data_IF_042106704261
#
_entry.id   IF_042106704261
#
_cell.length_a   1.000
_cell.length_b   1.000
_cell.length_c   1.000
_cell.angle_alpha   90.00
_cell.angle_beta   90.00
_cell.angle_gamma   90.00
#
_symmetry.space_group_name_H-M   'P 1'
#
loop_
_entity.id
_entity.type
_entity.pdbx_description
1 polymer ?
#
# COMPACT_ATOMS: atom_id res chain seq x y z
N UNK A 1 20.02 13.38 22.01
CA UNK A 1 19.96 14.55 22.00
C UNK A 1 18.69 15.49 22.05
N UNK A 2 18.21 16.44 22.31
CA UNK A 2 17.55 16.90 22.57
C UNK A 2 17.19 17.66 21.30
N UNK A 3 17.95 18.09 19.83
CA UNK A 3 17.96 18.37 18.75
C UNK A 3 17.60 17.31 17.47
N UNK A 4 18.26 15.85 17.79
CA UNK A 4 17.84 15.04 17.67
C UNK A 4 16.14 14.14 17.64
N UNK A 5 15.61 14.49 18.93
CA UNK A 5 14.32 14.27 19.32
C UNK A 5 13.24 15.26 18.31
N UNK A 6 13.54 16.90 18.03
CA UNK A 6 12.84 17.61 17.88
C UNK A 6 13.06 17.21 16.21
N UNK A 7 14.07 16.99 15.92
CA UNK A 7 14.08 16.77 13.97
C UNK A 7 13.20 15.50 13.99
N UNK A 8 13.61 14.34 14.26
CA UNK A 8 12.61 13.50 14.32
C UNK A 8 10.80 13.57 14.28
N UNK A 9 10.54 14.84 15.07
CA UNK A 9 9.00 14.91 15.01
C UNK A 9 8.71 15.85 13.75
N UNK A 10 9.71 16.74 13.58
CA UNK A 10 9.43 17.40 12.52
C UNK A 10 8.83 16.63 11.34
N UNK A 11 10.82 15.34 10.88
CA UNK A 11 10.05 14.42 10.22
C UNK A 11 8.82 13.64 10.15
N UNK A 12 8.46 13.61 11.47
CA UNK A 12 6.81 12.33 11.48
C UNK A 12 5.73 13.52 10.91
N UNK A 13 5.93 14.46 10.96
CA UNK A 13 4.68 15.54 9.87
C UNK A 13 5.03 15.75 9.29
N UNK A 14 6.22 16.00 8.36
CA UNK A 14 6.51 15.85 7.26
C UNK A 14 5.89 14.48 6.52
N UNK A 15 6.12 13.41 7.00
CA UNK A 15 5.34 12.17 6.71
C UNK A 15 4.17 12.09 6.99
N UNK A 16 3.62 12.79 7.59
CA UNK A 16 2.34 12.83 7.94
C UNK A 16 1.31 13.72 7.24
N UNK A 17 2.19 14.73 6.41
CA UNK A 17 1.59 15.88 5.75
C UNK A 17 1.48 14.79 4.21
N UNK A 18 2.33 14.46 4.38
CA UNK A 18 2.50 13.44 2.59
C UNK A 18 1.64 12.37 2.08
N UNK A 19 1.28 11.72 3.73
CA UNK A 19 0.28 10.61 3.39
C UNK A 19 -1.11 11.32 3.59
N UNK A 20 -1.30 12.03 3.95
CA UNK A 20 -2.78 12.97 3.63
C UNK A 20 -2.84 13.52 2.43
N UNK A 21 -2.08 14.16 1.47
CA UNK A 21 -2.43 14.30 0.13
C UNK A 21 -2.18 13.23 -0.65
N UNK A 22 -1.42 11.85 -0.55
CA UNK A 22 -1.03 11.07 -0.91
C UNK A 22 -2.62 9.68 -1.34
N UNK A 23 -2.95 10.01 -0.33
CA UNK A 23 -4.12 9.59 -0.38
C UNK A 23 -5.48 10.21 -1.06
N UNK A 24 -5.48 11.51 -1.62
CA UNK A 24 -6.16 12.23 -2.67
C UNK A 24 -5.36 11.96 -4.17
N UNK A 25 -4.57 11.24 -4.28
CA UNK A 25 -3.50 11.27 -5.80
C UNK A 25 -2.51 11.47 -5.91
N UNK A 26 -2.02 12.45 -4.90
CA UNK A 26 -0.82 13.08 -5.27
C UNK A 26 0.54 12.79 -4.66
N UNK A 27 0.56 11.23 -5.08
CA UNK A 27 1.82 10.45 -4.32
C UNK A 27 3.48 11.04 -4.48
N UNK A 28 3.72 12.37 -5.42
CA UNK A 28 4.86 12.66 -5.31
C UNK A 28 4.98 13.96 -5.04
N UNK A 29 4.63 14.66 -4.18
CA UNK A 29 4.89 15.83 -2.81
C UNK A 29 5.56 15.94 -2.16
N UNK A 30 6.29 16.63 -2.40
CA UNK A 30 7.27 17.35 -1.87
C UNK A 30 7.00 18.29 -0.54
N UNK A 31 7.68 18.12 0.30
CA UNK A 31 7.49 19.44 1.56
C UNK A 31 8.67 19.51 2.02
N UNK A 32 9.13 20.48 2.05
CA UNK A 32 9.78 21.56 2.58
C UNK A 32 9.76 22.15 4.02
N UNK A 33 10.48 22.67 4.74
CA UNK A 33 10.28 23.08 6.19
C UNK A 33 11.28 24.44 6.64
N UNK A 34 10.87 25.32 6.97
CA UNK A 34 11.64 26.12 7.86
C UNK A 34 11.71 26.35 9.10
N UNK A 35 12.40 26.71 9.94
CA UNK A 35 12.40 26.69 11.33
C UNK A 35 12.96 28.56 11.21
N UNK A 36 12.02 28.78 11.89
CA UNK A 36 12.07 30.34 12.80
C UNK A 36 12.01 30.75 14.10
N UNK A 37 13.21 31.07 14.58
CA UNK A 37 13.36 31.30 16.22
C UNK A 37 13.67 32.38 16.87
N UNK A 38 12.55 32.64 17.64
CA UNK A 38 12.34 33.69 18.22
C UNK A 38 12.87 33.52 19.53
N UNK A 39 13.94 34.20 20.05
CA UNK A 39 14.56 33.99 21.36
C UNK A 39 14.33 34.62 22.41
N UNK A 40 13.10 35.76 21.91
CA UNK A 40 12.74 36.73 22.75
C UNK A 40 11.57 35.80 24.22
N UNK A 41 11.13 35.13 22.92
CA UNK A 41 9.93 34.61 23.66
C UNK A 41 10.03 33.21 24.01
N UNK A 42 11.64 32.59 23.55
CA UNK A 42 11.96 30.92 23.62
C UNK A 42 10.86 30.17 22.42
N UNK A 43 10.33 30.43 21.60
CA UNK A 43 9.40 30.07 20.76
C UNK A 43 9.95 29.86 19.41
N UNK A 44 9.71 28.34 18.84
CA UNK A 44 10.41 27.91 17.75
C UNK A 44 9.08 27.78 16.83
N UNK A 45 9.25 28.12 15.84
CA UNK A 45 7.91 28.39 14.85
C UNK A 45 8.59 27.39 13.64
N UNK A 46 7.63 26.33 12.96
CA UNK A 46 8.01 25.62 11.89
C UNK A 46 7.20 25.70 10.37
N UNK A 47 7.61 26.41 9.55
CA UNK A 47 6.94 26.63 8.06
C UNK A 47 6.85 25.57 6.85
N UNK A 48 6.12 24.67 7.18
CA UNK A 48 6.04 23.79 6.20
C UNK A 48 5.43 24.24 4.49
N UNK A 49 6.11 23.79 3.79
CA UNK A 49 6.19 24.44 2.59
C UNK A 49 5.47 23.56 1.34
N UNK A 50 4.00 22.97 1.41
CA UNK A 50 3.75 21.33 0.45
C UNK A 50 3.61 22.06 -0.81
N UNK A 51 4.44 21.24 -1.71
CA UNK A 51 4.55 21.31 -3.49
C UNK A 51 3.90 20.03 -3.66
N UNK A 52 2.42 19.98 -3.90
CA UNK A 52 1.74 18.71 -3.88
C UNK A 52 1.88 17.99 -5.42
N UNK A 53 2.37 18.62 -6.52
CA UNK A 53 2.55 17.87 -7.88
C UNK A 53 1.33 18.14 -8.62
N UNK A 54 1.34 16.60 -9.27
CA UNK A 54 -0.31 16.19 -10.43
C UNK A 54 -0.14 15.24 -9.63
N UNK A 55 -1.80 15.42 -9.13
CA UNK A 55 -1.98 14.13 -9.38
C UNK A 55 -1.96 12.77 -10.27
N UNK A 56 -1.72 11.44 -9.12
CA UNK A 56 -0.71 10.56 -10.33
C UNK A 56 -1.85 9.46 -10.14
N UNK A 57 -1.99 8.81 -11.57
CA UNK A 57 -2.83 7.85 -11.64
C UNK A 57 -2.00 6.54 -11.81
N UNK A 58 -2.51 5.28 -12.05
CA UNK A 58 -1.64 3.82 -11.85
C UNK A 58 -1.56 3.70 -13.22
N UNK A 59 -0.62 3.65 -13.92
CA UNK A 59 -0.36 3.45 -15.73
C UNK A 59 -0.06 1.66 -15.31
N UNK A 60 0.14 0.92 -14.95
CA UNK A 60 0.32 -0.49 -14.90
C UNK A 60 0.58 -1.30 -13.28
N UNK A 61 0.23 -2.56 -13.54
CA UNK A 61 0.83 -3.29 -12.45
C UNK A 61 1.03 -4.80 -12.96
N UNK A 62 2.28 -4.47 -12.58
CA UNK A 62 3.03 -5.46 -13.21
C UNK A 62 3.68 -6.51 -11.96
N UNK A 63 3.28 -8.09 -12.15
CA UNK A 63 3.12 -9.14 -11.39
C UNK A 63 4.57 -9.89 -11.27
N UNK A 64 5.16 -10.44 -10.71
CA UNK A 64 6.33 -11.14 -10.96
C UNK A 64 6.83 -12.21 -9.75
N UNK A 65 7.06 -13.52 -9.75
CA UNK A 65 7.52 -14.35 -8.63
C UNK A 65 6.31 -15.24 -8.29
N UNK A 66 5.41 -15.30 -9.48
CA UNK A 66 3.92 -16.14 -8.78
C UNK A 66 4.13 -17.32 -9.93
N UNK A 67 5.15 -18.08 -9.54
CA UNK A 67 4.87 -19.38 -10.54
C UNK A 67 3.94 -20.42 -10.66
N UNK A 68 3.40 -20.47 -9.83
CA UNK A 68 2.53 -21.21 -9.31
C UNK A 68 0.69 -20.43 -8.88
N UNK A 69 1.27 -19.36 -8.65
CA UNK A 69 -0.22 -18.75 -8.30
C UNK A 69 -0.48 -18.13 -9.25
N UNK A 70 -1.89 -18.02 -10.03
CA UNK A 70 -2.49 -17.19 -11.43
C UNK A 70 -2.18 -15.48 -11.36
N UNK A 71 -2.05 -15.17 -12.06
CA UNK A 71 -2.20 -13.36 -11.99
C UNK A 71 -3.33 -12.69 -11.52
N UNK A 72 -4.56 -13.65 -11.85
CA UNK A 72 -5.76 -13.17 -11.46
C UNK A 72 -6.08 -12.93 -10.09
N UNK A 73 -5.60 -14.02 -9.18
CA UNK A 73 -5.05 -14.17 -7.67
C UNK A 73 -4.76 -13.34 -7.12
N UNK A 74 -3.55 -12.44 -7.07
CA UNK A 74 -2.90 -11.47 -7.21
C UNK A 74 -3.60 -10.19 -7.25
N UNK A 75 -3.67 -9.94 -8.25
CA UNK A 75 -4.48 -8.76 -8.87
C UNK A 75 -5.95 -8.35 -7.67
N UNK A 76 -6.63 -9.72 -7.85
CA UNK A 76 -7.11 -9.49 -6.66
C UNK A 76 -7.31 -9.19 -5.56
N UNK A 77 -6.06 -8.70 -4.71
CA UNK A 77 -5.57 -8.48 -3.65
C UNK A 77 -5.07 -6.98 -3.63
N UNK A 78 -5.01 -7.04 -4.99
CA UNK A 78 -4.04 -5.68 -5.18
C UNK A 78 -5.27 -4.67 -5.55
N UNK A 79 -5.63 -2.99 -4.53
CA UNK A 79 -6.62 -2.89 -4.74
C UNK A 79 -6.52 -1.38 -5.56
N UNK A 80 -5.39 -1.01 -6.26
CA UNK A 80 -5.09 -0.20 -7.30
C UNK A 80 -4.79 -1.14 -8.76
N UNK A 81 -5.68 -0.52 -9.66
CA UNK A 81 -5.54 -1.30 -10.90
C UNK A 81 -5.13 0.35 -11.96
N UNK A 82 -4.83 -0.02 -12.89
CA UNK A 82 -4.72 0.36 -14.11
C UNK A 82 -5.87 1.30 -14.50
N UNK A 83 -5.52 2.90 -14.61
CA UNK A 83 -6.25 3.76 -14.94
C UNK A 83 -6.72 4.48 -13.36
N UNK A 84 -6.57 3.82 -12.21
CA UNK A 84 -7.05 4.25 -11.12
C UNK A 84 -6.52 5.36 -10.51
N UNK A 85 -7.07 6.68 -9.34
CA UNK A 85 -6.35 7.55 -9.14
C UNK A 85 -5.35 6.61 -7.83
N UNK A 86 -4.17 7.26 -7.65
CA UNK A 86 -3.66 6.52 -6.61
C UNK A 86 -4.14 7.04 -5.49
N UNK A 87 -4.07 6.22 -4.48
CA UNK A 87 -4.47 6.17 -2.84
C UNK A 87 -3.55 5.85 -2.19
N UNK A 88 -2.43 5.97 -1.12
CA UNK A 88 -1.70 5.80 -0.34
C UNK A 88 -2.79 4.61 0.53
N UNK A 89 -3.62 4.65 1.27
CA UNK A 89 -4.46 3.61 1.69
C UNK A 89 -4.47 2.70 0.91
N UNK A 90 -5.19 2.35 -0.23
CA UNK A 90 -4.97 1.50 -0.85
C UNK A 90 -3.84 0.43 -1.66
N UNK A 91 -2.49 1.53 -1.02
CA UNK A 91 -1.44 0.85 -1.84
C UNK A 91 -1.00 -0.21 -0.77
N UNK A 92 -1.10 0.23 0.84
CA UNK A 92 -0.59 -0.28 1.98
C UNK A 92 -1.81 -1.58 2.04
N UNK A 93 -2.69 -0.91 1.84
CA UNK A 93 -3.73 -2.60 1.96
C UNK A 93 -3.73 -3.56 0.93
N UNK A 94 -3.38 -3.18 -0.03
CA UNK A 94 -2.84 -4.45 -0.77
C UNK A 94 -1.91 -5.45 -0.54
N UNK A 95 -0.69 -4.56 -0.17
CA UNK A 95 -0.01 -5.47 0.48
C UNK A 95 -0.25 -6.27 1.80
N UNK A 96 -0.81 -5.60 2.55
CA UNK A 96 -1.43 -6.43 3.64
C UNK A 96 -2.82 -7.23 3.15
N UNK A 97 -3.38 -7.44 2.38
CA UNK A 97 -3.87 -8.27 1.70
C UNK A 97 -3.26 -9.60 1.01
N UNK A 98 -2.15 -8.90 0.37
CA UNK A 98 -1.25 -10.21 -0.33
C UNK A 98 -0.69 -11.01 0.65
N UNK A 99 -0.07 -10.29 1.74
CA UNK A 99 0.44 -10.90 2.90
C UNK A 99 -0.39 -11.84 3.59
N UNK A 100 -1.72 -11.39 4.19
CA UNK A 100 -2.49 -11.98 4.98
C UNK A 100 -3.40 -13.26 4.32
N UNK A 101 -2.86 -13.14 2.56
CA UNK A 101 -3.55 -14.67 1.92
C UNK A 101 -3.26 -15.79 2.04
N UNK A 102 -1.96 -15.66 2.84
CA UNK A 102 -1.12 -17.12 2.79
C UNK A 102 -0.69 -17.42 1.79
N UNK A 103 -0.79 -17.51 0.92
CA UNK A 103 -0.11 -17.35 -0.89
C UNK A 103 1.57 -17.39 -0.73
N UNK A 104 2.18 -16.30 -0.43
CA UNK A 104 3.25 -15.83 -0.10
C UNK A 104 3.75 -15.58 1.05
N UNK A 105 5.15 -15.77 0.90
CA UNK A 105 6.39 -16.02 2.34
C UNK A 105 6.43 -14.24 2.05
N UNK A 106 6.72 -13.67 1.16
CA UNK A 106 7.21 -12.35 0.86
C UNK A 106 6.23 -11.60 -0.19
N UNK A 107 6.35 -10.22 0.25
CA UNK A 107 5.02 -9.52 -0.73
C UNK A 107 5.92 -8.33 -0.58
N UNK A 108 6.62 -7.56 -1.98
CA UNK A 108 7.12 -6.38 -2.44
C UNK A 108 6.17 -5.48 -3.50
N UNK A 109 6.25 -4.50 -2.90
CA UNK A 109 5.37 -3.95 -3.90
C UNK A 109 5.87 -2.44 -4.07
N UNK A 110 6.89 -2.08 -5.27
CA UNK A 110 7.56 -1.17 -5.48
C UNK A 110 6.72 -0.28 -6.33
N UNK A 111 6.70 1.40 -6.41
CA UNK A 111 6.06 2.65 -6.73
C UNK A 111 7.29 2.94 -8.19
N UNK A 112 6.95 2.61 -9.20
CA UNK A 112 8.03 2.98 -10.40
C UNK A 112 7.55 4.62 -10.95
N UNK A 113 8.07 5.06 -10.88
CA UNK A 113 7.38 6.61 -11.61
C UNK A 113 7.90 6.79 -12.91
N UNK A 114 6.24 6.35 -14.07
CA UNK A 114 6.98 6.51 -15.21
C UNK A 114 6.81 8.21 -15.91
N UNK A 115 5.95 9.02 -15.52
CA UNK A 115 5.74 10.34 -15.89
C UNK A 115 5.87 11.39 -14.55
N UNK A 116 5.62 12.47 -14.98
CA UNK A 116 4.63 13.27 -13.56
C UNK A 116 3.39 13.53 -13.29
N UNK A 117 2.58 12.76 -13.99
CA UNK A 117 1.45 11.52 -13.47
C UNK A 117 0.95 10.31 -13.54
N UNK A 118 1.92 9.66 -13.88
CA UNK A 118 1.65 8.18 -13.86
C UNK A 118 2.77 7.20 -12.79
N UNK A 119 2.24 6.29 -12.56
CA UNK A 119 3.12 5.35 -12.08
C UNK A 119 2.59 3.89 -12.15
N UNK A 120 4.12 3.21 -12.48
CA UNK A 120 3.52 1.27 -12.18
C UNK A 120 3.59 0.95 -10.56
N UNK A 121 3.16 -0.15 -10.47
CA UNK A 121 3.17 -1.03 -9.48
C UNK A 121 3.81 -1.94 -9.34
N UNK A 122 5.07 -2.41 -9.18
CA UNK A 122 5.67 -3.63 -9.42
C UNK A 122 5.65 -4.57 -8.15
N UNK A 123 4.56 -5.16 -8.50
CA UNK A 123 4.36 -6.57 -7.17
C UNK A 123 5.32 -7.56 -7.60
N UNK A 124 6.32 -7.81 -6.48
CA UNK A 124 7.13 -9.15 -6.27
C UNK A 124 6.82 -9.88 -5.19
N UNK A 125 6.44 -10.69 -5.63
CA UNK A 125 6.07 -12.20 -4.52
C UNK A 125 7.27 -13.25 -4.15
N UNK A 126 7.52 -13.85 -3.24
CA UNK A 126 7.65 -15.19 -3.15
C UNK A 126 7.07 -16.35 -2.56
N UNK A 127 6.54 -17.80 -3.59
CA UNK A 127 5.20 -18.37 -2.87
C UNK A 127 5.66 -19.11 -1.79
N UNK A 128 4.45 -19.22 -0.88
CA UNK A 128 5.07 -20.03 0.04
C UNK A 128 4.89 -21.38 -0.44
N UNK A 129 5.62 -22.50 0.47
CA UNK A 129 6.02 -23.60 0.44
C UNK A 129 4.66 -24.25 0.24
N UNK A 130 4.44 -25.28 -0.17
CA UNK A 130 2.97 -25.90 -0.48
C UNK A 130 3.05 -26.50 0.36
N UNK A 131 3.55 -27.22 1.27
CA UNK A 131 3.34 -27.52 3.11
C UNK A 131 2.31 -26.97 3.85
N UNK A 132 3.09 -25.22 4.06
CA UNK A 132 2.50 -24.52 4.46
C UNK A 132 0.50 -24.01 4.23
N UNK A 133 0.68 -23.85 2.93
CA UNK A 133 -0.74 -24.04 2.87
C UNK A 133 -1.60 -24.92 2.70
N UNK A 134 -0.76 -26.34 2.99
CA UNK A 134 -1.78 -27.39 2.97
C UNK A 134 -2.32 -27.56 4.66
N UNK A 135 -1.37 -27.07 5.41
CA UNK A 135 -1.28 -26.45 6.79
C UNK A 135 -2.56 -25.91 7.18
N UNK A 136 -2.51 -24.44 6.53
CA UNK A 136 -3.12 -23.61 6.29
C UNK A 136 -4.91 -23.95 6.12
N UNK A 137 -4.66 -24.46 5.30
CA UNK A 137 -6.12 -24.91 3.99
C UNK A 137 -6.89 -26.23 4.87
N UNK A 138 -5.77 -27.11 5.55
CA UNK A 138 -6.56 -28.55 5.10
C UNK A 138 -6.79 -29.25 3.87
N UNK A 139 -5.89 -29.97 3.35
CA UNK A 139 -6.10 -30.87 2.13
C UNK A 139 -6.29 -30.71 1.26
N UNK A 140 -5.26 -30.43 0.23
CA UNK A 140 -5.23 -30.33 -1.18
C UNK A 140 -5.59 -30.37 -2.08
N UNK A 141 -7.23 -29.72 -1.79
CA UNK A 141 -8.15 -29.79 -3.20
C UNK A 141 -8.19 -28.38 -2.66
N UNK A 142 -7.99 -27.09 -3.99
CA UNK A 142 -8.53 -26.23 -4.01
C UNK A 142 -9.42 -25.24 -3.15
N UNK A 143 -10.44 -25.99 -3.46
CA UNK A 143 -11.95 -26.19 -3.15
C UNK A 143 -12.09 -26.02 -1.70
N UNK A 144 -11.78 -27.34 -1.24
CA UNK A 144 -11.57 -27.57 0.66
C UNK A 144 -11.26 -26.26 1.26
N UNK A 145 -9.94 -25.87 1.11
CA UNK A 145 -9.12 -24.58 1.17
C UNK A 145 -9.98 -23.54 0.86
N UNK A 146 -10.78 -23.24 -0.08
CA UNK A 146 -11.55 -21.96 -0.18
C UNK A 146 -12.66 -21.93 0.62
N UNK A 147 -13.07 -22.81 0.54
CA UNK A 147 -14.71 -23.62 1.49
C UNK A 147 -14.25 -22.86 2.96
N UNK A 148 -12.74 -23.62 3.48
CA UNK A 148 -12.21 -23.48 4.71
C UNK A 148 -11.98 -22.02 4.72
N UNK A 149 -11.54 -20.82 4.29
CA UNK A 149 -11.26 -19.67 4.21
C UNK A 149 -12.65 -18.81 4.15
N UNK A 150 -13.76 -18.98 3.57
CA UNK A 150 -15.30 -18.57 3.73
C UNK A 150 -15.89 -18.49 4.61
N UNK A 151 -15.75 -20.14 5.44
CA UNK A 151 -16.55 -20.57 7.07
C UNK A 151 -15.55 -19.58 7.93
N UNK A 152 -14.52 -19.45 8.21
CA UNK A 152 -13.95 -18.84 9.13
C UNK A 152 -13.45 -17.26 9.06
N UNK A 153 -13.75 -16.67 7.99
CA UNK A 153 -13.38 -15.25 8.19
C UNK A 153 -14.79 -14.62 7.28
N UNK A 154 -15.66 -14.14 8.06
CA UNK A 154 -16.92 -13.23 7.65
C UNK A 154 -16.37 -12.22 6.79
N UNK A 155 -15.44 -11.44 7.00
CA UNK A 155 -14.26 -10.18 6.50
C UNK A 155 -13.92 -10.47 5.39
N UNK A 156 -13.38 -11.74 4.89
CA UNK A 156 -13.22 -11.62 3.63
C UNK A 156 -13.89 -11.73 2.61
N UNK A 157 -14.91 -12.97 2.79
CA UNK A 157 -16.91 -12.70 1.81
C UNK A 157 -17.20 -10.83 2.38
N UNK A 158 -17.25 -10.25 3.40
CA UNK A 158 -17.36 -8.86 3.04
C UNK A 158 -16.47 -8.19 2.38
N UNK A 159 -15.06 -8.09 2.46
CA UNK A 159 -14.63 -7.55 1.56
C UNK A 159 -14.57 -8.03 0.17
N UNK A 160 -14.66 -8.90 -0.17
CA UNK A 160 -15.31 -9.69 -1.73
C UNK A 160 -16.36 -9.25 -2.20
N UNK A 161 -17.33 -8.64 -1.26
CA UNK A 161 -18.63 -8.53 -1.84
C UNK A 161 -18.28 -6.51 -2.28
N UNK A 162 -17.74 -6.21 -0.96
CA UNK A 162 -17.43 -4.79 -1.05
C UNK A 162 -16.67 -4.36 -2.29
N UNK A 163 -15.63 -5.20 -2.86
CA UNK A 163 -14.96 -4.93 -3.99
C UNK A 163 -15.87 -5.26 -5.08
N UNK A 164 -16.66 -5.77 -5.60
CA UNK A 164 -18.04 -6.26 -6.20
C UNK A 164 -18.62 -5.18 -6.12
N UNK A 165 -19.21 -3.96 -5.60
CA UNK A 165 -19.53 -3.33 -5.22
C UNK A 165 -19.00 -2.12 -6.04
N UNK A 166 -17.66 -1.86 -6.22
CA UNK A 166 -17.12 -0.69 -6.56
C UNK A 166 -16.55 -1.09 -7.91
N UNK A 167 -16.86 -2.20 -8.41
CA UNK A 167 -16.77 -2.51 -10.34
C UNK A 167 -17.62 -2.16 -10.43
N UNK A 168 -18.68 -2.01 -10.34
CA UNK A 168 -20.53 -1.53 -11.20
C UNK A 168 -20.42 0.06 -10.73
#
# INVERSE_FOLDING_TARGET
SLNEKRQKIIEKDVEFIKAQVADLGYAFTQVKYDIKKDEKNNIASVNFNVIPGKKVYINDVIISGNHRTLDSVVRRDVFLAPKDLYSLTDFKESKNALQRSGFFEMVNIQQERVSEDKMNLIVTVTEARTGNIMLGGGYGSYDGFMINAGINDKNIFEKFLFNFSKIN
#
